data_IF_482261961298
#
_entry.id   IF_482261961298
#
_cell.length_a   1.000
_cell.length_b   1.000
_cell.length_c   1.000
_cell.angle_alpha   90.00
_cell.angle_beta   90.00
_cell.angle_gamma   90.00
#
_symmetry.space_group_name_H-M   'P 1'
#
loop_
_entity.id
_entity.type
_entity.pdbx_description
1 polymer ?
#
# COMPACT_ATOMS: atom_id res chain seq x y z
N UNK A 1 -34.98 0.40 22.22
CA UNK A 1 -33.87 1.27 21.38
C UNK A 1 -32.83 0.22 21.51
N UNK A 2 -32.35 -0.39 20.72
CA UNK A 2 -30.92 -0.79 20.19
C UNK A 2 -30.88 -0.99 19.19
N UNK A 3 -30.61 0.35 18.33
CA UNK A 3 -29.99 -0.38 16.52
C UNK A 3 -28.90 -1.30 16.10
N UNK A 4 -29.54 -2.56 15.96
CA UNK A 4 -28.47 -3.47 15.28
C UNK A 4 -27.35 -2.77 14.51
N UNK A 5 -26.64 -2.86 14.53
CA UNK A 5 -25.12 -2.57 13.69
C UNK A 5 -25.57 -3.55 12.67
N UNK A 6 -25.72 -3.63 11.23
CA UNK A 6 -25.73 -3.96 10.08
C UNK A 6 -24.28 -4.40 10.05
N UNK A 7 -23.97 -4.88 10.13
CA UNK A 7 -22.63 -5.56 9.36
C UNK A 7 -23.22 -6.09 8.13
N UNK A 8 -23.10 -5.62 7.15
CA UNK A 8 -22.85 -5.61 5.86
C UNK A 8 -21.70 -6.69 5.39
N UNK A 9 -21.55 -7.51 5.40
CA UNK A 9 -20.50 -8.70 4.90
C UNK A 9 -20.43 -8.31 3.68
N UNK A 10 -19.13 -7.82 2.96
CA UNK A 10 -18.33 -7.35 1.81
C UNK A 10 -18.16 -8.73 0.96
N UNK A 11 -18.46 -8.31 -0.30
CA UNK A 11 -18.87 -9.77 -0.90
C UNK A 11 -17.27 -10.09 -0.92
N UNK A 12 -17.42 -11.62 -0.73
CA UNK A 12 -16.05 -13.16 -0.74
C UNK A 12 -15.47 -12.25 -2.33
N UNK A 13 -14.75 -11.53 -2.12
CA UNK A 13 -13.31 -11.04 -3.07
C UNK A 13 -12.79 -12.70 -3.63
N UNK A 14 -13.27 -13.11 -5.33
CA UNK A 14 -13.21 -14.70 -5.47
C UNK A 14 -11.27 -14.46 -5.22
N UNK A 15 -11.53 -15.72 -4.40
CA UNK A 15 -10.02 -16.42 -4.27
C UNK A 15 -9.41 -16.18 -5.61
N UNK A 16 -8.42 -15.15 -5.82
CA UNK A 16 -7.56 -14.75 -7.31
C UNK A 16 -6.87 -16.04 -6.44
N UNK A 17 -6.45 -16.97 -7.76
CA UNK A 17 -5.74 -18.19 -8.04
C UNK A 17 -4.23 -17.61 -7.35
N UNK A 18 -3.63 -17.20 -6.30
CA UNK A 18 -2.82 -17.30 -5.75
C UNK A 18 -1.22 -18.28 -6.71
N UNK A 19 -0.76 -17.06 -7.27
CA UNK A 19 0.57 -18.13 -7.39
C UNK A 19 1.30 -18.37 -6.59
N UNK A 20 1.57 -19.93 -6.46
CA UNK A 20 2.36 -20.32 -4.92
C UNK A 20 3.92 -19.37 -5.04
N UNK A 21 4.22 -19.24 -5.94
CA UNK A 21 5.78 -18.47 -6.04
C UNK A 21 5.41 -16.97 -5.18
N UNK A 22 4.54 -16.37 -5.62
CA UNK A 22 4.34 -15.40 -4.79
C UNK A 22 4.05 -15.01 -3.66
N UNK A 23 2.71 -16.51 -3.21
CA UNK A 23 2.48 -16.40 -1.73
C UNK A 23 3.61 -17.09 -0.84
N UNK A 24 4.87 -17.45 -1.32
CA UNK A 24 5.67 -17.77 -0.52
C UNK A 24 6.87 -16.75 -0.35
N UNK A 25 7.21 -15.84 -1.36
CA UNK A 25 8.06 -14.83 -1.55
C UNK A 25 7.91 -13.56 -0.49
N UNK A 26 6.72 -13.07 0.02
CA UNK A 26 6.58 -12.36 1.10
C UNK A 26 6.50 -13.06 2.48
N UNK A 27 6.36 -14.07 2.80
CA UNK A 27 6.88 -14.79 4.28
C UNK A 27 8.57 -14.26 4.19
N UNK A 28 9.40 -14.72 3.18
CA UNK A 28 10.39 -14.02 3.85
C UNK A 28 11.11 -12.96 3.11
N UNK A 29 10.23 -11.61 2.60
CA UNK A 29 10.51 -10.69 2.20
C UNK A 29 10.37 -9.76 3.55
N UNK A 30 11.09 -8.33 3.86
CA UNK A 30 10.41 -7.77 4.58
C UNK A 30 9.43 -6.92 3.70
N UNK A 31 8.59 -6.04 5.12
CA UNK A 31 7.26 -5.03 4.50
C UNK A 31 7.56 -3.81 3.42
N UNK A 32 9.21 -3.53 3.43
CA UNK A 32 9.24 -2.63 2.86
C UNK A 32 9.79 -2.83 1.45
N UNK A 33 10.12 -3.76 1.10
CA UNK A 33 10.54 -4.66 0.05
C UNK A 33 9.48 -5.23 -0.37
N UNK A 34 8.27 -5.93 -0.06
CA UNK A 34 7.16 -6.02 -1.32
C UNK A 34 6.44 -5.34 -2.02
N UNK A 35 6.28 -5.84 -3.19
CA UNK A 35 5.24 -5.29 -4.30
C UNK A 35 4.05 -5.86 -4.23
N UNK A 36 3.70 -4.72 -5.40
CA UNK A 36 1.97 -4.78 -4.86
C UNK A 36 1.10 -6.58 -5.33
N UNK A 37 2.08 -7.04 -6.57
CA UNK A 37 1.67 -8.42 -6.55
C UNK A 37 1.99 -9.28 -5.38
N UNK A 38 2.75 -9.04 -4.48
CA UNK A 38 2.95 -10.14 -3.60
C UNK A 38 2.47 -9.47 -2.74
N UNK A 39 2.06 -8.20 -2.10
CA UNK A 39 0.64 -7.87 -1.14
C UNK A 39 -0.31 -8.49 -1.84
N UNK A 40 -1.08 -8.56 -2.81
CA UNK A 40 -2.00 -8.80 -3.21
C UNK A 40 -2.10 -10.60 -3.28
N UNK A 41 -1.20 -11.40 -3.07
CA UNK A 41 -0.88 -12.46 -2.95
C UNK A 41 -1.12 -13.10 -1.71
N UNK A 42 -1.18 -11.71 -0.92
CA UNK A 42 -1.20 -12.35 0.73
C UNK A 42 -2.78 -13.28 0.97
N UNK A 43 -2.99 -13.67 1.90
CA UNK A 43 -4.16 -14.69 1.97
C UNK A 43 -4.74 -13.03 3.05
N UNK A 44 -6.44 -13.17 2.92
CA UNK A 44 -7.11 -12.05 3.84
C UNK A 44 -7.36 -12.12 5.28
N UNK A 45 -6.81 -13.49 5.96
CA UNK A 45 -6.59 -13.71 6.84
C UNK A 45 -4.99 -12.81 7.62
N UNK A 46 -4.37 -12.77 6.60
CA UNK A 46 -2.70 -11.51 6.90
C UNK A 46 -3.15 -10.37 6.45
N UNK A 47 -4.37 -9.62 6.24
CA UNK A 47 -4.93 -8.58 6.37
C UNK A 47 -4.39 -7.43 7.12
N UNK A 48 -3.68 -6.65 6.86
CA UNK A 48 -3.20 -5.80 7.89
C UNK A 48 -2.22 -6.21 8.72
N UNK A 49 -1.27 -7.32 8.90
CA UNK A 49 -0.19 -8.03 9.00
C UNK A 49 0.90 -6.72 9.37
N UNK A 50 1.91 -7.05 9.95
CA UNK A 50 3.02 -6.43 10.35
C UNK A 50 4.09 -5.98 8.68
N UNK A 51 4.04 -6.94 7.72
CA UNK A 51 4.51 -7.15 6.75
C UNK A 51 3.42 -6.07 5.73
N UNK A 52 2.28 -5.82 6.00
CA UNK A 52 1.09 -4.80 4.83
C UNK A 52 1.50 -3.63 5.28
N UNK A 53 1.75 -3.55 6.82
CA UNK A 53 1.99 -2.62 7.64
C UNK A 53 3.30 -1.26 7.68
N UNK A 54 3.72 -2.30 7.57
CA UNK A 54 5.53 -1.64 6.67
C UNK A 54 5.79 -1.61 5.03
N UNK A 55 4.64 -2.08 4.46
CA UNK A 55 4.95 -2.07 3.10
C UNK A 55 4.13 -0.66 2.57
N UNK A 56 2.84 -0.45 3.50
CA UNK A 56 2.15 1.19 3.49
C UNK A 56 2.73 2.25 4.27
N UNK A 57 3.35 1.75 5.26
CA UNK A 57 4.45 2.67 5.61
C UNK A 57 5.03 3.12 4.83
N UNK A 58 5.94 2.62 4.16
CA UNK A 58 7.32 2.96 3.37
C UNK A 58 6.57 3.77 1.81
N UNK A 59 5.57 3.16 1.23
CA UNK A 59 4.68 4.34 0.32
C UNK A 59 3.88 5.57 0.75
N UNK A 60 3.47 5.44 2.09
CA UNK A 60 3.20 7.23 2.33
C UNK A 60 4.72 7.86 2.99
N UNK A 61 5.41 7.31 3.19
CA UNK A 61 6.56 7.89 3.82
C UNK A 61 7.14 8.60 2.02
N UNK A 62 7.49 7.60 0.91
CA UNK A 62 7.39 8.20 -0.24
C UNK A 62 6.66 8.82 -0.90
N UNK A 63 5.58 9.07 -0.77
CA UNK A 63 4.25 9.75 -1.28
C UNK A 63 4.26 11.55 -1.03
N UNK A 64 4.61 10.84 0.78
CA UNK A 64 4.99 12.45 1.24
C UNK A 64 6.49 13.16 0.77
N UNK A 65 7.51 12.37 0.67
CA UNK A 65 8.77 12.85 0.22
C UNK A 65 8.84 13.57 -1.52
N UNK A 66 8.02 12.83 -2.04
CA UNK A 66 7.83 13.61 -3.26
C UNK A 66 7.11 14.76 -3.74
N UNK A 67 5.98 14.68 -2.48
CA UNK A 67 5.01 16.02 -2.74
C UNK A 67 5.94 17.37 -1.91
N UNK A 68 7.27 17.00 -1.18
CA UNK A 68 7.45 17.83 -0.99
C UNK A 68 8.90 18.27 -1.77
N UNK A 69 9.02 17.35 -3.20
CA UNK A 69 9.78 17.58 -4.20
C UNK A 69 9.49 17.67 -4.85
N UNK A 70 8.24 17.93 -5.10
CA UNK A 70 7.71 18.55 -6.23
C UNK A 70 7.05 19.85 -5.91
N UNK A 71 6.87 20.32 -4.98
CA UNK A 71 6.92 21.95 -4.13
C UNK A 71 8.05 22.18 -4.48
N UNK A 72 9.21 22.15 -4.11
CA UNK A 72 10.40 22.67 -4.36
C UNK A 72 10.94 22.80 -6.11
N UNK A 73 10.65 21.81 -6.78
CA UNK A 73 10.70 21.98 -8.03
C UNK A 73 10.12 23.37 -8.91
N UNK A 74 8.51 23.18 -8.24
CA UNK A 74 7.66 23.97 -8.64
C UNK A 74 8.25 25.51 -8.84
N UNK A 75 9.16 25.87 -7.31
CA UNK A 75 9.79 27.37 -7.12
C UNK A 75 11.29 27.54 -7.88
N UNK A 76 11.52 26.28 -8.42
CA UNK A 76 13.12 26.86 -9.00
C UNK A 76 12.58 27.05 -10.35
N UNK A 77 11.60 26.39 -11.48
CA UNK A 77 11.16 26.86 -12.53
C UNK A 77 10.71 27.83 -12.72
N UNK A 78 10.03 28.74 -11.58
CA UNK A 78 9.67 30.00 -11.50
C UNK A 78 10.44 31.12 -11.42
N UNK A 79 11.52 30.90 -10.91
CA UNK A 79 12.95 31.40 -10.89
C UNK A 79 13.74 31.63 -11.85
N UNK A 80 13.55 30.57 -12.68
CA UNK A 80 14.42 30.22 -14.02
C UNK A 80 13.51 30.89 -14.91
N UNK A 81 12.40 31.20 -14.99
CA UNK A 81 11.54 31.61 -16.09
C UNK A 81 11.12 33.24 -15.93
N UNK A 82 12.09 33.95 -14.54
CA UNK A 82 11.68 35.54 -14.19
C UNK A 82 13.54 35.64 -14.04
N UNK A 83 14.47 34.94 -14.54
CA UNK A 83 15.36 35.15 -14.65
C UNK A 83 15.85 35.64 -16.25
#
# INVERSE_FOLDING_TARGET
>A
MTPAVTETPSPPKPLRKIDPKLASAWKTKAGRDLNEDELLAMPDSEYMNDKQIDFFRNRLQQQKDDLLSNADETTEHLREDTS
#
